data_IF_220369599089
#
_entry.id   IF_220369599089
#
_cell.length_a   1.000
_cell.length_b   1.000
_cell.length_c   1.000
_cell.angle_alpha   90.00
_cell.angle_beta   90.00
_cell.angle_gamma   90.00
#
_symmetry.space_group_name_H-M   'P 1'
#
loop_
_entity.id
_entity.type
_entity.pdbx_description
1 polymer ?
#
# COMPACT_ATOMS: atom_id res chain seq x y z
N UNK A 1 -10.33 -4.68 -11.98
CA UNK A 1 -9.85 -4.66 -13.04
C UNK A 1 -10.67 -5.13 -13.79
N UNK A 2 -11.57 -5.75 -14.65
CA UNK A 2 -12.07 -6.39 -15.73
C UNK A 2 -12.90 -5.39 -16.79
N UNK A 3 -13.61 -4.80 -15.69
CA UNK A 3 -13.89 -3.68 -16.49
C UNK A 3 -13.30 -2.68 -17.38
N UNK A 4 -11.88 -2.18 -16.62
CA UNK A 4 -10.83 -1.18 -17.05
C UNK A 4 -10.02 -2.02 -18.13
N UNK A 5 -9.86 -3.32 -18.66
CA UNK A 5 -9.65 -4.13 -19.44
C UNK A 5 -9.95 -3.96 -20.32
N UNK A 6 -11.18 -4.35 -20.39
CA UNK A 6 -12.20 -4.35 -21.58
C UNK A 6 -12.51 -3.49 -22.60
N UNK A 7 -12.76 -1.89 -21.66
CA UNK A 7 -13.17 -1.02 -22.19
C UNK A 7 -12.55 0.00 -22.34
N UNK A 8 -10.99 0.15 -21.49
CA UNK A 8 -9.56 1.07 -22.21
C UNK A 8 -10.07 2.50 -21.57
N UNK A 9 -11.11 2.67 -21.21
CA UNK A 9 -11.62 3.80 -20.20
C UNK A 9 -9.80 4.69 -20.02
N UNK A 10 -10.08 5.83 -20.26
CA UNK A 10 -9.53 6.94 -19.04
C UNK A 10 -10.00 7.72 -18.28
N UNK A 11 -9.16 7.05 -16.91
CA UNK A 11 -9.74 7.83 -15.75
C UNK A 11 -8.66 9.05 -15.55
N UNK A 12 -10.07 10.08 -14.83
CA UNK A 12 -9.15 11.57 -14.55
C UNK A 12 -8.40 11.25 -12.95
N UNK A 13 -8.48 11.54 -12.37
CA UNK A 13 -7.24 11.91 -10.50
C UNK A 13 -8.42 11.89 -10.08
N UNK A 14 -9.69 12.44 -9.85
CA UNK A 14 -10.77 12.15 -8.55
C UNK A 14 -11.27 10.78 -9.28
N UNK A 15 -11.57 10.20 -10.55
CA UNK A 15 -12.13 9.14 -10.85
C UNK A 15 -11.27 8.15 -10.28
N UNK A 16 -9.95 8.24 -10.25
CA UNK A 16 -8.76 7.28 -10.14
C UNK A 16 -8.70 7.18 -8.48
N UNK A 17 -8.77 7.92 -7.92
CA UNK A 17 -8.67 8.04 -6.45
C UNK A 17 -9.68 7.04 -5.77
N UNK A 18 -11.24 7.74 -6.16
CA UNK A 18 -12.46 6.97 -5.75
C UNK A 18 -12.54 5.62 -6.33
N UNK A 19 -11.76 5.24 -7.34
CA UNK A 19 -11.52 3.78 -7.48
C UNK A 19 -10.70 3.37 -6.89
N UNK A 20 -9.72 4.03 -6.04
CA UNK A 20 -8.81 3.22 -5.13
C UNK A 20 -7.57 2.60 -6.34
N UNK A 21 -7.11 3.65 -7.17
CA UNK A 21 -5.71 3.61 -8.31
C UNK A 21 -4.78 4.15 -7.67
N UNK A 22 -5.16 5.50 -6.60
CA UNK A 22 -4.46 6.33 -5.62
C UNK A 22 -5.37 6.33 -4.41
N UNK A 23 -4.01 6.49 -3.17
CA UNK A 23 -4.67 7.03 -2.21
C UNK A 23 -4.98 8.37 -1.94
N UNK A 24 -3.89 9.22 -2.54
CA UNK A 24 -4.28 10.74 -1.95
C UNK A 24 -4.69 11.61 -3.26
N UNK A 25 -5.28 12.21 -3.44
CA UNK A 25 -5.45 13.12 -4.04
C UNK A 25 -5.44 14.54 -3.85
N UNK A 26 -4.27 15.04 -4.48
CA UNK A 26 -3.39 16.77 -4.44
C UNK A 26 -4.20 17.48 -5.90
N UNK A 27 -3.46 19.02 -5.50
CA UNK A 27 -3.25 19.69 -6.77
C UNK A 27 -1.78 19.20 -7.32
N UNK A 28 -2.30 19.70 -9.14
CA UNK A 28 -0.76 19.15 -9.73
C UNK A 28 0.46 19.80 -9.05
N UNK A 29 0.46 20.73 -8.52
CA UNK A 29 2.14 21.23 -7.97
C UNK A 29 2.43 20.40 -6.92
N UNK A 30 1.53 20.08 -5.83
CA UNK A 30 1.76 19.72 -4.82
C UNK A 30 2.11 17.91 -4.74
N UNK A 31 1.81 17.28 -5.68
CA UNK A 31 2.35 16.13 -5.97
C UNK A 31 3.64 15.10 -4.86
N UNK A 32 4.65 15.84 -5.56
CA UNK A 32 5.93 15.55 -5.23
C UNK A 32 6.09 15.81 -3.34
N UNK A 33 5.63 16.90 -3.34
CA UNK A 33 5.54 17.32 -1.94
C UNK A 33 5.20 16.65 -1.41
N UNK A 34 3.75 16.12 -1.28
CA UNK A 34 3.03 15.18 -0.49
C UNK A 34 3.21 13.64 -0.61
N UNK A 35 4.30 13.44 -1.54
CA UNK A 35 5.07 12.08 -1.82
C UNK A 35 5.99 12.35 -0.91
N UNK A 36 6.80 13.26 -0.79
CA UNK A 36 7.97 13.08 0.17
C UNK A 36 7.53 13.83 1.62
N UNK A 37 6.69 14.26 2.17
CA UNK A 37 6.15 14.26 3.08
C UNK A 37 5.89 12.91 3.90
N UNK A 38 5.27 11.79 3.18
CA UNK A 38 4.58 10.59 3.06
C UNK A 38 6.03 9.69 3.36
N UNK A 39 6.92 9.80 2.76
CA UNK A 39 8.09 8.98 2.54
C UNK A 39 9.38 9.39 3.92
N UNK A 40 9.08 10.46 4.28
CA UNK A 40 9.58 10.86 5.61
C UNK A 40 9.30 10.13 6.56
N UNK A 41 7.26 10.71 6.48
CA UNK A 41 7.30 10.10 7.67
C UNK A 41 6.97 7.81 8.00
N UNK A 42 7.29 7.52 6.89
CA UNK A 42 7.44 6.31 6.29
C UNK A 42 8.75 5.80 7.05
N UNK A 43 10.22 6.83 6.49
CA UNK A 43 11.39 6.82 7.23
C UNK A 43 11.29 6.62 8.61
N UNK A 44 9.93 7.43 9.58
CA UNK A 44 10.84 7.36 11.16
C UNK A 44 9.82 6.17 11.54
N UNK A 45 9.26 5.04 11.10
CA UNK A 45 9.33 4.08 11.33
C UNK A 45 10.13 3.18 12.27
N UNK A 46 9.81 2.17 12.89
CA UNK A 46 10.71 1.40 13.30
C UNK A 46 11.57 0.42 12.02
N UNK A 47 12.81 0.12 12.29
CA UNK A 47 13.43 -0.60 11.04
C UNK A 47 12.70 -1.60 10.89
N UNK A 48 12.19 -2.16 11.88
CA UNK A 48 11.47 -4.05 11.73
C UNK A 48 10.78 -3.67 11.61
N UNK A 49 9.49 -2.46 11.98
CA UNK A 49 8.27 -2.82 11.29
C UNK A 49 8.12 -2.14 10.00
N UNK A 50 9.22 -1.06 9.29
CA UNK A 50 9.26 -1.35 7.64
C UNK A 50 9.39 -2.54 7.29
N UNK A 51 10.40 -3.10 7.71
CA UNK A 51 11.28 -4.60 6.82
C UNK A 51 9.87 -5.79 6.82
N UNK A 52 9.34 -5.71 8.14
CA UNK A 52 7.74 -6.71 8.37
C UNK A 52 6.97 -5.90 7.35
N UNK A 53 6.43 -5.52 7.79
CA UNK A 53 5.79 -4.98 6.64
C UNK A 53 5.86 -4.70 5.01
N UNK A 54 7.34 -4.26 4.30
CA UNK A 54 7.49 -4.61 3.38
C UNK A 54 7.77 -6.27 2.39
N UNK A 55 8.60 -7.11 4.01
CA UNK A 55 8.64 -8.37 3.27
C UNK A 55 7.77 -9.63 3.75
N UNK A 56 7.47 -9.10 5.32
CA UNK A 56 6.49 -10.58 5.51
C UNK A 56 5.03 -10.49 5.10
N UNK A 57 4.17 -9.18 5.29
CA UNK A 57 3.15 -8.54 5.02
C UNK A 57 2.53 -9.46 3.39
N UNK A 58 2.86 -8.97 2.75
CA UNK A 58 2.68 -9.52 1.40
C UNK A 58 2.50 -10.81 1.20
N UNK A 59 3.77 -11.39 1.78
CA UNK A 59 3.69 -13.08 1.89
C UNK A 59 2.74 -13.81 2.77
N UNK A 60 2.26 -13.44 3.69
CA UNK A 60 1.23 -13.84 4.53
C UNK A 60 -0.16 -13.58 4.41
N UNK A 61 -0.50 -12.75 2.99
CA UNK A 61 -1.51 -12.56 2.30
C UNK A 61 -1.85 -13.53 0.71
N UNK A 62 -0.40 -14.00 0.71
CA UNK A 62 -0.32 -15.35 -0.51
C UNK A 62 -0.64 -16.70 0.58
N UNK A 63 -0.34 -17.00 1.35
CA UNK A 63 -0.59 -17.81 2.53
C UNK A 63 -1.83 -19.08 2.58
N UNK A 64 -1.99 -19.92 2.75
CA UNK A 64 -3.34 -19.97 3.59
C UNK A 64 -3.47 -19.40 4.64
N UNK A 65 -4.95 -19.33 5.09
CA UNK A 65 -5.32 -18.72 5.97
C UNK A 65 -4.86 -18.95 7.17
N UNK A 66 -4.92 -20.14 7.80
CA UNK A 66 -4.01 -20.62 8.79
C UNK A 66 -2.77 -20.26 8.93
N UNK A 67 -2.06 -20.73 7.79
CA UNK A 67 -0.63 -20.35 8.20
C UNK A 67 -0.06 -19.04 8.02
N UNK A 68 -1.29 -18.19 7.12
CA UNK A 68 -1.09 -16.65 6.95
C UNK A 68 -1.15 -15.77 8.46
N UNK A 69 -1.99 -16.39 9.45
CA UNK A 69 -2.55 -16.53 10.64
C UNK A 69 -1.22 -16.62 11.89
N UNK A 70 -0.59 -17.98 11.52
CA UNK A 70 0.11 -17.95 12.34
C UNK A 70 1.75 -17.49 11.93
N UNK A 71 1.97 -16.92 10.43
CA UNK A 71 3.05 -16.38 10.50
C UNK A 71 2.92 -14.73 11.19
N UNK A 72 1.71 -14.12 10.95
CA UNK A 72 1.32 -13.01 11.28
C UNK A 72 1.84 -13.03 13.35
N UNK A 73 1.10 -13.60 13.78
CA UNK A 73 1.98 -14.38 14.82
C UNK A 73 2.77 -14.16 15.58
N UNK A 74 3.49 -15.04 14.58
CA UNK A 74 5.44 -14.84 14.99
C UNK A 74 5.88 -13.26 14.40
N UNK A 75 5.47 -12.75 13.12
CA UNK A 75 6.16 -11.37 12.97
C UNK A 75 5.57 -10.41 13.90
N UNK A 76 4.49 -10.62 14.91
CA UNK A 76 4.20 -9.51 15.59
C UNK A 76 4.80 -9.96 17.03
N UNK A 77 5.55 -10.53 17.31
CA UNK A 77 6.03 -11.02 18.36
C UNK A 77 7.44 -10.78 18.16
N UNK A 78 8.12 -10.59 17.62
CA UNK A 78 9.73 -10.00 16.87
C UNK A 78 9.25 -8.66 16.30
N UNK A 79 8.25 -7.97 16.08
CA UNK A 79 8.31 -6.61 14.97
C UNK A 79 8.10 -5.48 16.33
#
# INVERSE_FOLDING_TARGET
>A
MGDMMLTGRVFDAQEGQSIGLSNYLVSAADGLRRGLELAAKIASNAPLSNYAIKRALPRIADLPQGDGLFMEALTSAVA
#
